data_IF_372300030080
#
_entry.id   IF_372300030080
#
_cell.length_a   1.000
_cell.length_b   1.000
_cell.length_c   1.000
_cell.angle_alpha   90.00
_cell.angle_beta   90.00
_cell.angle_gamma   90.00
#
_symmetry.space_group_name_H-M   'P 1'
#
loop_
_entity.id
_entity.type
_entity.pdbx_description
1 polymer ?
#
# COMPACT_ATOMS: atom_id res chain seq x y z
N UNK A 1 1.92 23.79 -9.25
CA UNK A 1 1.67 22.39 -8.58
C UNK A 1 1.42 21.80 -10.07
N UNK A 2 1.49 20.94 -10.37
CA UNK A 2 1.54 19.88 -11.80
C UNK A 2 0.26 19.66 -12.00
N UNK A 3 -0.55 19.87 -12.67
CA UNK A 3 -2.20 19.33 -13.10
C UNK A 3 -2.44 17.85 -12.80
N UNK A 4 -1.50 17.27 -13.44
CA UNK A 4 -1.39 15.72 -13.43
C UNK A 4 -1.60 15.02 -11.86
N UNK A 5 -0.98 15.21 -10.67
CA UNK A 5 -1.17 15.55 -9.68
C UNK A 5 -2.42 15.76 -8.85
N UNK A 6 -3.45 16.66 -9.70
CA UNK A 6 -4.54 17.28 -9.15
C UNK A 6 -5.65 15.59 -9.75
N UNK A 7 -5.00 15.36 -10.90
CA UNK A 7 -5.89 14.06 -11.24
C UNK A 7 -5.50 13.04 -10.81
N UNK A 8 -4.18 12.38 -10.28
CA UNK A 8 -4.00 11.48 -9.61
C UNK A 8 -4.83 11.50 -7.94
N UNK A 9 -5.07 12.62 -7.65
CA UNK A 9 -5.68 13.08 -6.54
C UNK A 9 -7.10 12.94 -6.34
N UNK A 10 -7.49 13.37 -7.49
CA UNK A 10 -8.94 12.52 -7.81
C UNK A 10 -9.39 11.31 -8.10
N UNK A 11 -8.69 10.39 -8.09
CA UNK A 11 -8.39 8.98 -8.75
C UNK A 11 -8.51 8.20 -7.72
N UNK A 12 -7.78 8.92 -6.71
CA UNK A 12 -7.49 8.49 -5.40
C UNK A 12 -8.77 8.42 -4.18
N UNK A 13 -9.60 9.95 -4.45
CA UNK A 13 -10.36 9.98 -3.82
C UNK A 13 -11.69 9.61 -4.02
N UNK A 14 -11.85 9.32 -5.87
CA UNK A 14 -13.19 8.53 -6.03
C UNK A 14 -13.64 6.75 -5.69
N UNK A 15 -11.92 6.12 -6.08
CA UNK A 15 -11.69 4.85 -5.34
C UNK A 15 -11.23 4.44 -4.03
N UNK A 16 -11.41 5.39 -2.65
CA UNK A 16 -11.43 5.08 -1.61
C UNK A 16 -13.04 4.23 -1.29
N UNK A 17 -13.49 4.23 -2.18
CA UNK A 17 -15.41 3.62 -1.89
C UNK A 17 -15.38 2.48 -3.18
N UNK A 18 -14.00 1.63 -3.68
CA UNK A 18 -14.20 0.55 -4.32
C UNK A 18 -13.34 -0.47 -3.56
N UNK A 19 -12.90 -0.75 -2.05
CA UNK A 19 -12.64 -1.63 -1.90
C UNK A 19 -13.53 -2.71 -0.42
N UNK A 20 -13.60 -4.18 -1.35
CA UNK A 20 -14.61 -4.66 -0.88
C UNK A 20 -14.10 -5.68 0.34
N UNK A 21 -14.85 -5.69 1.21
CA UNK A 21 -14.16 -6.50 2.83
C UNK A 21 -15.21 -7.74 2.39
N UNK A 22 -14.30 -8.60 2.33
CA UNK A 22 -15.12 -10.27 2.80
C UNK A 22 -14.62 -10.77 4.29
N UNK A 23 -13.62 -10.27 5.02
CA UNK A 23 -13.75 -10.58 6.37
C UNK A 23 -13.17 -9.52 7.03
N UNK A 24 -14.28 -8.64 8.03
CA UNK A 24 -13.81 -7.65 8.83
C UNK A 24 -12.66 -7.74 10.05
N UNK A 25 -12.91 -9.17 10.41
CA UNK A 25 -12.33 -9.81 11.47
C UNK A 25 -10.67 -9.51 11.63
N UNK A 26 -10.40 -10.32 10.16
CA UNK A 26 -9.01 -9.95 9.63
C UNK A 26 -8.74 -8.94 9.31
N UNK A 27 -9.30 -7.95 8.46
CA UNK A 27 -9.06 -6.86 8.44
C UNK A 27 -8.87 -5.42 9.27
N UNK A 28 -9.57 -5.43 10.54
CA UNK A 28 -9.07 -5.14 11.75
C UNK A 28 -7.70 -6.10 12.55
N UNK A 29 -7.95 -7.12 12.17
CA UNK A 29 -5.97 -8.05 12.82
C UNK A 29 -5.11 -7.26 11.88
N UNK A 30 -5.21 -6.97 11.00
CA UNK A 30 -4.23 -6.20 10.18
C UNK A 30 -3.74 -5.47 10.24
N UNK A 31 -4.65 -4.05 10.81
CA UNK A 31 -4.68 -3.10 11.39
C UNK A 31 -4.03 -2.76 12.92
N UNK A 32 -4.57 -3.48 13.85
CA UNK A 32 -3.96 -4.11 15.16
C UNK A 32 -2.45 -4.29 14.63
N UNK A 33 -2.22 -5.66 13.95
CA UNK A 33 -0.67 -5.88 13.42
C UNK A 33 -0.15 -4.77 13.29
N UNK A 34 -0.41 -4.17 12.34
CA UNK A 34 0.74 -2.89 11.57
C UNK A 34 0.93 -1.65 12.66
N UNK A 35 -0.19 -1.25 13.41
CA UNK A 35 -0.02 -0.13 14.80
C UNK A 35 0.85 -1.04 15.46
N UNK A 36 0.29 -2.33 16.24
CA UNK A 36 1.36 -2.90 16.77
C UNK A 36 3.06 -3.01 16.81
N UNK A 37 3.11 -2.77 14.94
CA UNK A 37 5.09 -3.25 14.41
C UNK A 37 5.06 -1.58 14.24
N UNK A 38 4.43 -0.30 13.99
CA UNK A 38 4.97 1.20 14.15
C UNK A 38 4.82 1.80 15.52
N UNK A 39 4.36 1.24 16.17
CA UNK A 39 4.44 1.23 17.99
C UNK A 39 5.69 0.17 18.74
N UNK A 40 6.33 -0.52 17.97
CA UNK A 40 7.23 -1.75 18.69
C UNK A 40 6.35 -2.18 19.87
N UNK A 41 5.26 -2.09 20.10
CA UNK A 41 4.16 -2.70 21.11
C UNK A 41 3.65 -3.16 21.17
N UNK A 42 3.58 -4.75 22.00
CA UNK A 42 2.90 -6.18 21.98
C UNK A 42 3.75 -6.73 21.17
N UNK A 43 4.62 -6.96 20.04
CA UNK A 43 5.82 -7.67 19.29
C UNK A 43 6.14 -8.63 20.54
N UNK A 44 6.44 -9.88 20.41
CA UNK A 44 7.22 -10.89 21.02
C UNK A 44 7.69 -11.12 20.23
N UNK A 45 9.21 -12.01 20.65
CA UNK A 45 10.09 -12.93 19.94
C UNK A 45 10.77 -14.04 20.24
N UNK A 46 10.37 -14.89 19.48
CA UNK A 46 10.80 -16.27 19.64
C UNK A 46 12.24 -16.33 20.02
N UNK A 47 12.00 -17.84 20.45
CA UNK A 47 14.33 -18.04 20.89
C UNK A 47 14.80 -17.98 19.42
N UNK A 48 13.69 -18.21 18.15
CA UNK A 48 14.74 -18.35 17.01
C UNK A 48 14.63 -16.80 16.46
N UNK A 49 14.69 -15.85 17.31
CA UNK A 49 14.33 -14.53 16.78
C UNK A 49 13.21 -13.73 15.75
N UNK A 50 12.56 -14.71 15.85
CA UNK A 50 11.16 -14.61 15.15
C UNK A 50 10.06 -13.79 15.78
N UNK A 51 9.48 -12.14 15.14
CA UNK A 51 8.65 -11.29 15.73
C UNK A 51 7.48 -12.04 14.79
N UNK A 52 6.67 -11.88 16.36
CA UNK A 52 5.26 -12.01 16.08
C UNK A 52 4.28 -11.12 16.86
N UNK A 53 3.14 -11.00 16.70
CA UNK A 53 2.17 -10.52 17.37
C UNK A 53 0.84 -11.77 17.94
N UNK A 54 0.45 -11.31 19.11
CA UNK A 54 -0.39 -12.36 19.65
C UNK A 54 -1.69 -12.01 19.81
N UNK A 55 -3.01 -12.31 18.88
CA UNK A 55 -4.11 -11.38 19.29
C UNK A 55 -5.18 -12.66 19.78
N UNK A 56 -5.28 -11.98 20.83
CA UNK A 56 -6.08 -12.54 21.93
C UNK A 56 -7.32 -13.34 21.92
N UNK A 57 -8.01 -12.47 20.97
CA UNK A 57 -9.92 -12.52 20.63
C UNK A 57 -9.86 -13.95 19.38
N UNK A 58 -8.31 -13.83 18.53
CA UNK A 58 -8.83 -14.93 17.60
C UNK A 58 -7.59 -15.94 17.96
N UNK A 59 -7.24 -15.87 19.33
CA UNK A 59 -6.31 -16.80 19.64
C UNK A 59 -5.43 -17.60 18.84
N UNK A 60 -4.70 -16.47 17.51
CA UNK A 60 -3.35 -16.35 16.13
C UNK A 60 -2.25 -15.61 16.85
N UNK A 61 -0.97 -16.41 16.49
CA UNK A 61 -0.05 -15.70 16.19
C UNK A 61 0.55 -15.64 14.81
N UNK A 62 0.82 -14.43 14.41
CA UNK A 62 0.90 -13.33 13.65
C UNK A 62 2.01 -13.12 13.36
N UNK A 63 3.04 -13.48 11.98
CA UNK A 63 4.02 -13.21 11.33
C UNK A 63 3.13 -12.04 10.51
N UNK A 64 4.84 -11.16 10.10
CA UNK A 64 4.65 -10.29 8.91
C UNK A 64 4.67 -11.34 7.48
N UNK A 65 4.91 -12.74 7.25
CA UNK A 65 4.59 -13.35 6.37
C UNK A 65 3.23 -14.12 6.22
N UNK A 66 2.55 -14.11 7.39
CA UNK A 66 1.35 -14.69 7.88
C UNK A 66 -0.08 -13.61 6.40
N UNK A 67 0.74 -12.15 5.86
CA UNK A 67 0.04 -11.27 5.36
C UNK A 67 0.44 -11.48 4.12
N UNK A 68 -0.18 -11.75 2.61
CA UNK A 68 -0.03 -11.37 1.26
C UNK A 68 -0.89 -10.82 0.68
N UNK A 69 -0.44 -10.31 -0.59
CA UNK A 69 -1.17 -8.79 -1.07
C UNK A 69 -1.09 -9.83 -3.06
N UNK A 70 -1.88 -9.87 -2.89
CA UNK A 70 -1.49 -10.44 -4.65
C UNK A 70 -2.64 -9.58 -5.20
N UNK A 71 -1.47 -9.38 -6.83
CA UNK A 71 -1.91 -8.49 -7.70
C UNK A 71 -2.52 -9.47 -9.14
N UNK A 72 -3.73 -8.98 -9.02
CA UNK A 72 -4.82 -9.70 -9.97
C UNK A 72 -4.99 -9.18 -11.17
N UNK A 73 -4.60 -8.20 -11.05
CA UNK A 73 -4.75 -6.95 -12.42
C UNK A 73 -4.16 -5.92 -12.58
N UNK A 74 -3.06 -5.34 -13.49
CA UNK A 74 -2.63 -4.14 -13.61
C UNK A 74 -2.33 -3.54 -15.12
N UNK A 75 -3.12 -1.91 -15.12
CA UNK A 75 -3.18 -1.19 -16.69
C UNK A 75 -2.33 -0.37 -15.96
N UNK A 76 -2.16 0.70 -16.60
CA UNK A 76 -1.29 1.78 -16.77
C UNK A 76 -2.49 2.90 -17.09
N UNK A 77 -2.54 3.92 -16.79
CA UNK A 77 -3.67 5.21 -17.20
C UNK A 77 -2.27 6.17 -17.50
N UNK A 78 -2.39 6.90 -18.65
CA UNK A 78 -1.52 7.98 -19.05
C UNK A 78 -2.42 9.50 -18.62
N UNK A 79 -1.85 10.17 -17.84
CA UNK A 79 -2.09 11.55 -17.06
C UNK A 79 -0.87 12.37 -18.36
N UNK A 80 -1.53 12.85 -19.12
CA UNK A 80 -0.16 13.89 -19.32
C UNK A 80 0.85 13.27 -20.32
N UNK A 81 1.94 14.00 -19.32
CA UNK A 81 3.31 13.30 -19.33
C UNK A 81 3.76 12.16 -18.51
N UNK A 82 2.55 12.29 -17.23
CA UNK A 82 2.65 10.87 -16.21
C UNK A 82 1.84 9.25 -16.34
N UNK A 83 2.55 8.83 -15.64
CA UNK A 83 1.58 7.69 -15.46
C UNK A 83 1.21 7.33 -14.52
N UNK A 84 0.03 6.30 -14.47
CA UNK A 84 -0.50 5.97 -13.31
C UNK A 84 -0.77 4.40 -13.41
N UNK A 85 -0.17 3.82 -12.57
CA UNK A 85 -0.22 2.41 -12.48
C UNK A 85 -1.65 2.08 -11.99
N UNK A 86 -2.60 1.79 -12.20
CA UNK A 86 -4.00 1.06 -11.44
C UNK A 86 -3.47 -0.91 -11.28
N UNK A 87 -3.94 -0.59 -9.84
CA UNK A 87 -3.51 -2.30 -9.51
C UNK A 87 -4.55 -2.63 -8.84
N UNK A 88 -5.34 -3.82 -9.38
CA UNK A 88 -6.25 -4.65 -8.26
C UNK A 88 -5.40 -6.11 -7.99
N UNK A 89 -6.03 -5.71 -6.56
CA UNK A 89 -4.82 -6.42 -5.07
C UNK A 89 -6.29 -7.17 -3.91
N UNK A 90 -5.77 -8.77 -4.19
CA UNK A 90 -6.43 -9.49 -3.41
C UNK A 90 -5.80 -9.33 -1.82
N UNK A 91 -6.29 -9.52 -1.03
CA UNK A 91 -5.57 -9.22 0.41
C UNK A 91 -5.97 -10.67 1.14
N UNK A 92 -4.57 -11.56 1.07
CA UNK A 92 -4.94 -12.81 1.96
C UNK A 92 -4.29 -12.86 3.44
N UNK A 93 -4.90 -13.40 4.40
CA UNK A 93 -4.05 -14.18 5.51
C UNK A 93 -3.69 -15.46 5.49
N UNK A 94 -2.86 -15.61 5.55
CA UNK A 94 -2.18 -17.76 5.06
C UNK A 94 -1.51 -17.96 6.19
N UNK A 95 -1.80 -18.92 7.00
CA UNK A 95 -1.10 -19.91 7.58
C UNK A 95 -1.38 -21.57 7.17
N UNK A 96 -0.73 -22.17 8.48
CA UNK A 96 -0.77 -23.80 7.80
C UNK A 96 -2.14 -24.36 7.94
N UNK A 97 -2.73 -23.52 8.22
CA UNK A 97 -4.41 -23.91 8.75
C UNK A 97 -5.14 -23.70 7.48
N UNK A 98 -5.08 -22.39 7.20
CA UNK A 98 -6.07 -21.13 6.92
C UNK A 98 -5.30 -20.59 5.34
N UNK A 99 -6.25 -20.20 4.51
CA UNK A 99 -6.36 -18.91 3.17
C UNK A 99 -7.40 -18.53 3.64
N UNK A 100 -7.50 -17.15 3.89
CA UNK A 100 -8.70 -16.12 4.30
C UNK A 100 -8.30 -14.85 3.41
N UNK A 101 -9.57 -14.82 2.28
CA UNK A 101 -9.52 -13.47 1.97
C UNK A 101 -10.16 -12.89 2.54
N UNK A 102 -9.65 -11.98 2.58
CA UNK A 102 -10.07 -10.36 3.88
C UNK A 102 -10.64 -9.37 3.17
N UNK A 103 -9.84 -8.75 2.28
CA UNK A 103 -10.54 -7.88 1.37
C UNK A 103 -9.82 -7.78 -0.19
N UNK A 104 -10.48 -6.95 -1.22
CA UNK A 104 -10.07 -6.64 -2.44
C UNK A 104 -10.15 -4.91 -2.59
N UNK A 105 -9.07 -4.82 -2.88
CA UNK A 105 -8.97 -2.86 -3.50
C UNK A 105 -7.94 -2.92 -4.69
N UNK A 106 -8.78 -1.34 -5.24
CA UNK A 106 -7.75 -1.06 -6.06
C UNK A 106 -6.44 -0.20 -5.57
N UNK A 107 -4.85 -0.12 -6.13
CA UNK A 107 -3.85 0.56 -5.77
C UNK A 107 -3.65 1.32 -6.80
N UNK A 108 -3.60 2.99 -6.50
CA UNK A 108 -3.22 3.33 -7.61
C UNK A 108 -1.50 3.81 -7.48
N UNK A 109 -0.49 3.92 -8.44
CA UNK A 109 0.54 4.14 -8.04
C UNK A 109 1.12 5.22 -9.24
N UNK A 110 1.26 6.35 -8.86
CA UNK A 110 2.03 7.92 -9.66
C UNK A 110 3.25 7.54 -10.15
N UNK A 111 3.17 7.50 -11.02
CA UNK A 111 4.98 7.27 -10.96
C UNK A 111 5.32 8.72 -11.46
N UNK A 112 5.79 9.68 -10.62
CA UNK A 112 6.52 10.94 -10.86
C UNK A 112 7.70 11.46 -11.65
N UNK A 113 7.83 11.35 -13.16
CA UNK A 113 9.30 11.54 -13.67
C UNK A 113 9.20 12.90 -13.69
N UNK A 114 9.79 13.33 -12.67
CA UNK A 114 10.41 15.04 -12.86
C UNK A 114 10.51 15.68 -13.77
N UNK A 115 10.42 16.21 -14.67
CA UNK A 115 11.08 17.17 -15.40
C UNK A 115 11.01 18.42 -14.73
N UNK A 116 11.66 18.58 -13.43
CA UNK A 116 11.57 19.76 -13.13
C UNK A 116 12.25 20.97 -13.96
N UNK A 117 10.97 21.82 -14.47
CA UNK A 117 11.10 23.41 -15.12
C UNK A 117 10.52 24.40 -13.79
N UNK A 118 11.62 24.34 -13.18
CA UNK A 118 11.97 26.31 -12.46
C UNK A 118 12.71 26.51 -12.88
N UNK A 119 12.99 27.64 -13.32
CA UNK A 119 14.14 28.36 -13.61
C UNK A 119 15.12 29.06 -12.37
N UNK A 120 16.44 29.28 -12.89
CA UNK A 120 16.94 30.31 -13.89
C UNK A 120 18.06 30.13 -13.91
N UNK A 121 18.67 30.03 -14.60
CA UNK A 121 20.41 30.80 -14.57
C UNK A 121 21.92 29.26 -14.14
N UNK A 122 22.07 28.40 -14.96
CA UNK A 122 23.49 27.70 -14.69
C UNK A 122 23.55 26.23 -14.04
N UNK A 123 24.07 25.75 -15.44
CA UNK A 123 24.28 24.24 -14.60
C UNK A 123 23.75 23.32 -13.36
N UNK A 124 22.91 22.44 -13.97
CA UNK A 124 22.41 21.58 -12.84
C UNK A 124 22.12 20.12 -13.60
N UNK A 125 22.74 19.03 -12.88
CA UNK A 125 23.26 18.27 -13.34
C UNK A 125 21.43 17.21 -13.42
N UNK A 126 21.02 16.71 -13.87
CA UNK A 126 19.76 16.03 -14.54
C UNK A 126 20.26 14.68 -13.71
N UNK A 127 19.16 14.21 -12.61
CA UNK A 127 19.24 13.42 -11.69
C UNK A 127 17.80 13.01 -12.14
N UNK A 128 17.00 12.15 -13.12
CA UNK A 128 15.80 11.67 -12.96
C UNK A 128 15.46 10.77 -11.63
N UNK A 129 14.84 11.39 -10.97
CA UNK A 129 14.14 11.10 -9.70
C UNK A 129 12.84 10.42 -9.92
N UNK A 130 12.63 9.13 -10.04
CA UNK A 130 11.26 8.25 -10.12
C UNK A 130 10.53 8.44 -8.66
N UNK A 131 9.87 8.99 -8.55
CA UNK A 131 9.14 8.81 -6.88
C UNK A 131 7.80 8.56 -7.17
N UNK A 132 7.70 7.24 -7.11
CA UNK A 132 6.60 6.62 -6.31
C UNK A 132 5.55 6.81 -5.11
N UNK A 133 4.53 7.54 -5.84
CA UNK A 133 3.36 7.93 -4.44
C UNK A 133 2.09 6.73 -4.86
N UNK A 134 1.69 6.92 -3.79
CA UNK A 134 0.40 6.23 -3.46
C UNK A 134 -0.34 7.11 -3.14
N UNK A 135 -1.86 6.39 -2.96
CA UNK A 135 -3.23 7.34 -1.99
C UNK A 135 -3.21 7.57 -1.02
N UNK A 136 -2.43 6.42 0.09
CA UNK A 136 -2.17 6.92 1.64
C UNK A 136 -1.50 8.39 1.49
N UNK A 137 -0.22 8.55 0.82
CA UNK A 137 0.48 9.50 0.35
C UNK A 137 0.11 10.96 0.36
N UNK A 138 -1.62 11.15 -0.30
CA UNK A 138 -2.29 12.33 -0.79
C UNK A 138 -3.18 12.66 0.40
N UNK A 139 -3.21 11.40 1.50
CA UNK A 139 -4.65 11.88 1.78
C UNK A 139 -4.29 12.94 3.05
#
# INVERSE_FOLDING_TARGET
>A
MDPQYYEFKKLCKDNSNKMIVFNKDYLDLKKQFIQAMMNNSNIRIKNNGIKYFYNEKLNLEIQPSNWKEIETKSREIKLGIGKVKEKEIEAWYIDDKNNIKYQEFKRYLYYNYNIFLRGDEGAGFHFEYEEILDCEDVR
#
